data_IF_679756547139
#
_entry.id   IF_679756547139
#
_cell.length_a   1.000
_cell.length_b   1.000
_cell.length_c   1.000
_cell.angle_alpha   90.00
_cell.angle_beta   90.00
_cell.angle_gamma   90.00
#
_symmetry.space_group_name_H-M   'P 1'
#
loop_
_entity.id
_entity.type
_entity.pdbx_description
1 polymer ?
#
# COMPACT_ATOMS: atom_id res chain seq x y z
N UNK A 1 -20.02 31.66 -15.07
CA UNK A 1 -19.09 29.80 -14.51
C UNK A 1 -18.46 30.29 -13.11
N UNK A 2 -18.43 29.71 -12.25
CA UNK A 2 -18.17 29.10 -10.71
C UNK A 2 -16.46 29.16 -10.84
N UNK A 3 -15.87 30.10 -10.11
CA UNK A 3 -14.08 30.17 -10.23
C UNK A 3 -13.96 29.08 -9.50
N UNK A 4 -14.37 28.30 -8.29
CA UNK A 4 -13.74 26.97 -7.99
C UNK A 4 -13.69 26.01 -8.90
N UNK A 5 -14.91 25.84 -9.81
CA UNK A 5 -14.83 24.61 -10.39
C UNK A 5 -14.36 25.20 -12.03
N UNK A 6 -13.88 26.20 -12.04
CA UNK A 6 -12.81 26.09 -13.11
C UNK A 6 -11.09 25.53 -12.94
N UNK A 7 -11.19 26.80 -11.38
CA UNK A 7 -9.75 26.48 -10.91
C UNK A 7 -9.81 24.46 -10.30
N UNK A 8 -10.84 23.59 -9.87
CA UNK A 8 -10.45 22.52 -9.72
C UNK A 8 -9.99 21.80 -10.90
N UNK A 9 -11.19 22.05 -12.08
CA UNK A 9 -10.79 21.55 -13.35
C UNK A 9 -9.43 21.52 -14.10
N UNK A 10 -8.54 22.60 -13.30
CA UNK A 10 -7.48 23.08 -13.72
C UNK A 10 -6.20 22.11 -12.79
N UNK A 11 -6.60 22.03 -12.15
CA UNK A 11 -5.90 21.10 -11.23
C UNK A 11 -5.64 19.63 -11.75
N UNK A 12 -7.15 19.45 -11.86
CA UNK A 12 -7.55 17.85 -12.59
C UNK A 12 -6.74 17.48 -13.53
N UNK A 13 -6.49 18.07 -14.28
CA UNK A 13 -5.73 18.50 -15.87
C UNK A 13 -4.56 18.32 -15.30
N UNK A 14 -3.78 19.34 -14.86
CA UNK A 14 -2.36 19.40 -14.44
C UNK A 14 -1.51 17.90 -13.54
N UNK A 15 -2.47 17.24 -13.01
CA UNK A 15 -2.65 16.12 -12.15
C UNK A 15 -2.43 15.10 -13.23
N UNK A 16 -3.11 15.01 -13.83
CA UNK A 16 -3.31 13.98 -15.03
C UNK A 16 -1.92 14.18 -16.03
N UNK A 17 -1.54 15.42 -16.66
CA UNK A 17 -0.73 15.75 -17.66
C UNK A 17 0.64 15.18 -16.56
N UNK A 18 0.77 15.52 -15.28
CA UNK A 18 2.26 15.73 -14.68
C UNK A 18 2.07 13.97 -14.88
N UNK A 19 1.05 12.98 -14.67
CA UNK A 19 1.20 11.51 -14.13
C UNK A 19 1.95 10.98 -15.62
N UNK A 20 1.03 11.33 -16.73
CA UNK A 20 0.99 11.00 -17.95
C UNK A 20 2.47 11.51 -18.43
N UNK A 21 3.21 12.32 -18.15
CA UNK A 21 4.60 12.58 -18.34
C UNK A 21 5.53 11.93 -18.00
N UNK A 22 4.91 11.71 -16.70
CA UNK A 22 5.96 10.72 -15.90
C UNK A 22 5.21 9.16 -15.93
N UNK A 23 5.05 8.79 -16.32
CA UNK A 23 4.18 7.27 -16.87
C UNK A 23 4.05 6.99 -15.37
N UNK A 24 3.67 7.82 -14.37
CA UNK A 24 2.77 7.01 -13.17
C UNK A 24 1.67 6.73 -13.50
N UNK A 25 1.19 6.68 -14.83
CA UNK A 25 -0.71 6.11 -14.88
C UNK A 25 -1.21 7.22 -14.12
N UNK A 26 -2.72 6.78 -14.14
CA UNK A 26 -4.28 7.65 -13.79
C UNK A 26 -3.97 7.78 -12.41
N UNK A 27 -3.48 9.18 -12.07
CA UNK A 27 -3.76 9.40 -10.45
C UNK A 27 -4.79 9.11 -9.55
N UNK A 28 -5.77 9.28 -10.30
CA UNK A 28 -7.74 9.05 -9.68
C UNK A 28 -7.81 7.39 -9.59
N UNK A 29 -7.28 6.87 -10.13
CA UNK A 29 -7.28 4.99 -10.01
C UNK A 29 -6.48 4.68 -8.47
N UNK A 30 -7.07 3.93 -7.70
CA UNK A 30 -6.85 3.34 -6.27
C UNK A 30 -6.55 4.75 -5.73
N UNK A 31 -5.10 3.99 -4.64
CA UNK A 31 -4.62 4.85 -3.67
C UNK A 31 -2.95 5.75 -4.73
N UNK A 32 -3.16 5.82 -5.89
CA UNK A 32 -2.24 6.47 -6.58
C UNK A 32 -1.59 8.18 -6.51
N UNK A 33 -2.73 8.75 -6.37
CA UNK A 33 -2.64 10.14 -6.25
C UNK A 33 -1.57 10.63 -4.62
N UNK A 34 -2.24 9.39 -3.69
CA UNK A 34 -1.27 9.20 -2.39
C UNK A 34 -0.26 8.99 -2.16
N UNK A 35 -0.33 7.84 -2.92
CA UNK A 35 1.14 6.88 -3.11
C UNK A 35 2.26 7.40 -4.02
N UNK A 36 2.10 8.61 -4.92
CA UNK A 36 3.07 9.86 -5.40
C UNK A 36 3.11 11.05 -4.58
N UNK A 37 2.27 10.95 -3.27
CA UNK A 37 2.23 12.09 -3.04
C UNK A 37 3.14 11.58 -1.57
N UNK A 38 3.07 10.41 -0.52
CA UNK A 38 3.66 9.63 -0.18
C UNK A 38 5.60 9.49 -0.67
N UNK A 39 5.53 9.18 -2.33
CA UNK A 39 6.53 9.15 -2.25
C UNK A 39 7.45 10.26 -2.51
N UNK A 40 7.10 11.45 -2.98
CA UNK A 40 7.30 12.90 -2.45
C UNK A 40 7.66 13.36 -1.28
N UNK A 41 7.26 13.06 -0.63
CA UNK A 41 7.31 13.36 0.82
C UNK A 41 8.06 12.68 1.23
N UNK A 42 8.42 11.26 1.05
CA UNK A 42 9.74 10.72 1.36
C UNK A 42 10.96 10.95 0.75
N UNK A 43 11.02 10.85 -0.45
CA UNK A 43 11.41 11.47 -1.42
C UNK A 43 12.55 10.24 -1.99
N UNK A 44 11.08 9.23 -1.64
CA UNK A 44 11.53 8.22 -2.89
C UNK A 44 11.15 8.13 -4.62
N UNK A 45 11.18 7.39 -5.37
CA UNK A 45 11.41 7.08 -7.02
C UNK A 45 9.84 6.81 -7.08
N UNK A 46 8.99 7.33 -7.39
CA UNK A 46 7.48 6.88 -7.97
C UNK A 46 7.66 5.39 -8.81
N UNK A 47 7.17 4.26 -8.82
CA UNK A 47 7.01 3.28 -9.45
C UNK A 47 6.30 3.10 -10.48
N UNK A 48 6.77 2.91 -11.55
CA UNK A 48 6.15 3.05 -13.21
C UNK A 48 5.10 2.64 -13.71
N UNK A 49 5.16 1.00 -12.71
CA UNK A 49 4.48 -0.15 -12.56
C UNK A 49 3.02 0.20 -11.72
N UNK A 50 1.36 0.30 -12.05
CA UNK A 50 0.98 -0.21 -11.18
C UNK A 50 0.53 -1.78 -10.36
N UNK A 51 1.31 -2.48 -11.11
CA UNK A 51 1.54 -4.20 -10.05
C UNK A 51 2.82 -4.27 -9.74
N UNK A 52 2.94 -4.32 -8.84
CA UNK A 52 3.96 -4.62 -7.68
C UNK A 52 4.36 -3.45 -7.00
N UNK A 53 5.64 -3.41 -6.65
CA UNK A 53 5.92 -1.56 -5.79
C UNK A 53 5.02 -0.57 -5.99
N UNK A 54 4.99 0.39 -5.20
CA UNK A 54 4.17 1.43 -5.39
C UNK A 54 5.76 2.77 -5.48
N UNK A 55 6.82 2.53 -4.51
CA UNK A 55 7.76 3.35 -4.68
C UNK A 55 9.11 1.97 -5.04
N UNK A 56 10.47 2.90 -5.21
CA UNK A 56 11.67 2.67 -4.93
C UNK A 56 12.06 3.55 -3.17
N UNK A 57 12.84 2.94 -2.78
CA UNK A 57 13.42 3.45 -1.35
C UNK A 57 14.97 2.84 -1.63
N UNK A 58 15.79 3.55 -0.65
CA UNK A 58 17.20 3.42 -0.38
C UNK A 58 17.23 1.95 -0.34
N UNK A 59 16.77 0.77 -0.10
CA UNK A 59 16.86 -0.24 0.35
C UNK A 59 16.19 -1.23 -0.90
N UNK A 60 15.26 -0.41 -2.21
CA UNK A 60 14.91 -1.43 -3.02
C UNK A 60 13.13 -1.03 -2.95
N UNK A 61 12.45 -1.94 -3.40
CA UNK A 61 11.54 -2.07 -3.71
C UNK A 61 10.21 -1.92 -2.42
N UNK A 62 9.22 -0.81 -2.47
CA UNK A 62 9.01 -0.39 -1.26
C UNK A 62 7.21 -0.88 -1.45
N UNK A 63 6.42 -1.18 -0.50
CA UNK A 63 4.80 -0.76 -0.83
C UNK A 63 4.36 0.13 0.45
N UNK A 64 3.50 0.60 -0.11
CA UNK A 64 2.22 1.98 0.43
C UNK A 64 1.27 1.29 0.91
N UNK A 65 0.82 1.79 2.45
CA UNK A 65 -0.55 1.11 2.85
C UNK A 65 -0.71 2.99 3.35
N UNK A 66 -2.15 3.50 2.72
CA UNK A 66 -2.90 4.28 3.24
C UNK A 66 -3.74 4.48 3.75
N UNK A 67 -4.47 4.86 4.69
CA UNK A 67 -5.56 5.03 5.22
C UNK A 67 -6.01 7.20 5.39
N UNK A 68 -7.52 7.39 5.26
CA UNK A 68 -8.15 8.48 5.51
C UNK A 68 -8.77 8.50 6.85
N UNK A 69 -8.68 6.80 7.78
CA UNK A 69 -9.41 6.48 8.97
C UNK A 69 -8.54 7.33 10.21
N UNK A 70 -9.80 7.21 11.08
CA UNK A 70 -9.01 8.47 12.51
C UNK A 70 -7.95 7.66 13.12
N UNK A 71 -7.83 6.09 12.54
CA UNK A 71 -6.51 5.42 13.21
C UNK A 71 -5.68 4.71 12.11
N UNK A 72 -4.74 4.77 11.92
CA UNK A 72 -3.25 4.31 11.16
C UNK A 72 -3.40 2.94 11.01
N UNK A 73 -3.29 2.08 9.47
CA UNK A 73 -3.34 0.83 9.73
C UNK A 73 -3.46 0.40 8.46
N UNK A 74 -3.00 -0.64 8.06
CA UNK A 74 -2.65 -1.21 6.36
C UNK A 74 -3.26 -2.69 6.25
N UNK A 75 -4.18 -2.71 5.08
CA UNK A 75 -5.08 -3.36 4.57
C UNK A 75 -4.07 -4.31 3.06
N UNK A 76 -4.18 -5.56 3.67
CA UNK A 76 -3.58 -6.60 2.54
C UNK A 76 -5.08 -8.00 2.01
N UNK A 77 -5.62 -7.14 1.17
CA UNK A 77 -6.57 -7.78 0.57
C UNK A 77 -6.77 -8.62 -0.50
N UNK A 78 -7.48 -9.01 -1.48
CA UNK A 78 -7.79 -9.55 -2.19
C UNK A 78 -6.46 -10.54 -3.30
N UNK A 79 -5.71 -11.49 -1.86
CA UNK A 79 -4.59 -12.44 -1.89
C UNK A 79 -5.09 -13.70 -2.51
N UNK A 80 -4.24 -13.82 -3.55
CA UNK A 80 -4.60 -15.48 -4.39
C UNK A 80 -4.27 -16.17 -4.09
N UNK A 81 -5.38 -17.22 -3.42
CA UNK A 81 -5.24 -18.41 -2.70
C UNK A 81 -4.51 -19.58 -3.52
N UNK A 82 -3.17 -20.00 -3.42
CA UNK A 82 -2.86 -21.10 -3.49
C UNK A 82 -3.40 -22.68 -3.07
N UNK A 83 -2.95 -23.92 -3.79
CA UNK A 83 -3.53 -24.99 -3.13
C UNK A 83 -3.40 -25.45 -2.05
N UNK A 84 -1.81 -25.76 -1.62
CA UNK A 84 -1.39 -25.58 -0.10
C UNK A 84 -1.04 -24.98 0.41
N UNK A 85 -1.51 -24.64 1.90
CA UNK A 85 -0.35 -23.76 2.77
C UNK A 85 1.13 -23.15 2.53
N UNK A 86 1.66 -24.23 2.35
CA UNK A 86 3.16 -24.42 2.46
C UNK A 86 3.42 -23.79 0.08
N UNK A 87 2.47 -23.67 -0.96
CA UNK A 87 2.58 -22.89 -1.61
C UNK A 87 2.02 -21.28 -1.12
N UNK A 88 0.81 -21.25 -0.45
CA UNK A 88 0.81 -19.70 0.12
C UNK A 88 1.72 -19.07 0.77
N UNK A 89 2.64 -19.75 1.88
CA UNK A 89 3.51 -19.20 2.73
C UNK A 89 4.74 -18.84 1.94
N UNK A 90 4.80 -19.19 0.96
CA UNK A 90 5.99 -19.21 0.06
C UNK A 90 5.67 -18.33 -1.46
N UNK A 91 4.43 -18.04 -1.52
CA UNK A 91 3.79 -16.64 -2.59
C UNK A 91 3.89 -15.55 -1.43
N UNK A 92 3.19 -15.87 -0.34
CA UNK A 92 3.29 -14.26 0.27
C UNK A 92 4.57 -13.77 0.38
N UNK A 93 5.33 -15.11 0.88
CA UNK A 93 7.42 -14.48 1.58
C UNK A 93 7.89 -13.78 0.13
N UNK A 94 7.94 -14.42 -1.36
CA UNK A 94 8.83 -14.30 -2.25
C UNK A 94 7.91 -13.44 -3.45
N UNK A 95 6.36 -13.40 -3.56
CA UNK A 95 5.86 -12.85 -4.63
C UNK A 95 5.25 -11.44 -3.83
N UNK A 96 4.61 -11.55 -2.70
CA UNK A 96 3.43 -10.45 -2.45
C UNK A 96 4.15 -9.69 -1.19
N UNK A 97 4.45 -9.69 -0.29
CA UNK A 97 4.55 -9.35 1.03
C UNK A 97 5.75 -9.50 1.44
N UNK A 98 6.22 -10.37 1.53
CA UNK A 98 7.87 -10.72 2.03
C UNK A 98 8.95 -10.10 0.85
N UNK A 99 8.53 -9.84 -0.46
CA UNK A 99 9.20 -9.38 -1.36
C UNK A 99 9.96 -7.93 -1.49
N UNK A 100 8.69 -7.59 -0.61
CA UNK A 100 9.21 -5.82 -0.50
C UNK A 100 10.11 -5.69 0.51
N UNK A 101 11.25 -4.80 1.03
CA UNK A 101 12.20 -4.66 1.88
C UNK A 101 11.44 -4.03 2.54
N UNK A 102 10.87 -2.67 2.56
CA UNK A 102 10.57 -1.83 3.58
C UNK A 102 8.66 -2.17 2.84
N UNK A 103 7.75 -2.06 3.92
CA UNK A 103 6.33 -0.92 3.83
C UNK A 103 6.25 0.29 4.49
N UNK A 104 5.59 1.34 4.24
CA UNK A 104 4.98 2.36 4.42
C UNK A 104 4.06 2.82 4.85
N UNK A 105 3.51 2.83 6.01
CA UNK A 105 1.96 3.04 6.75
C UNK A 105 1.55 4.68 6.82
N UNK A 106 0.79 5.28 6.11
CA UNK A 106 0.04 6.55 6.47
C UNK A 106 -0.98 6.68 6.61
N UNK A 107 -1.21 8.03 7.53
CA UNK A 107 -2.72 8.51 7.50
C UNK A 107 -2.78 9.77 7.03
N UNK A 108 -4.12 9.82 6.61
CA UNK A 108 -4.15 11.07 5.67
C UNK A 108 -5.29 12.09 6.71
N UNK A 109 -5.14 13.08 6.60
CA UNK A 109 -6.09 13.74 7.74
C UNK A 109 -6.09 15.33 6.65
N UNK A 110 -7.17 15.21 6.06
CA UNK A 110 -8.16 16.64 5.57
C UNK A 110 -7.34 16.67 3.97
N UNK A 111 -6.31 15.76 3.56
CA UNK A 111 -5.59 15.48 2.55
C UNK A 111 -4.07 15.67 2.84
N UNK A 112 -3.81 15.80 3.79
CA UNK A 112 -2.43 16.20 4.52
C UNK A 112 -2.19 14.45 5.09
N UNK A 113 -0.58 14.61 4.89
CA UNK A 113 -0.15 13.21 5.31
C UNK A 113 -0.24 13.59 6.80
N UNK A 114 -0.67 12.82 8.01
CA UNK A 114 -0.77 13.51 9.54
C UNK A 114 0.25 12.29 9.85
N UNK A 115 0.70 11.41 9.63
CA UNK A 115 1.93 10.58 9.71
C UNK A 115 2.21 9.35 8.79
N UNK A 116 3.85 8.97 8.99
CA UNK A 116 4.43 7.82 8.35
C UNK A 116 4.83 7.20 9.43
N UNK A 117 4.81 5.70 9.02
CA UNK A 117 5.50 4.84 9.38
C UNK A 117 6.29 3.80 8.65
N UNK A 118 7.37 3.14 8.64
CA UNK A 118 8.17 2.73 8.34
C UNK A 118 8.62 1.22 9.04
N UNK A 119 8.26 0.16 8.26
CA UNK A 119 8.04 -1.02 8.73
C UNK A 119 9.30 -2.32 7.35
N UNK A 120 9.80 -2.92 8.36
CA UNK A 120 10.82 -3.92 7.59
C UNK A 120 9.18 -4.97 6.74
N UNK A 121 9.57 -6.00 5.81
CA UNK A 121 8.74 -6.49 5.14
C UNK A 121 8.69 -8.01 5.66
N UNK A 122 9.62 -7.97 5.99
CA UNK A 122 9.66 -9.10 7.09
C UNK A 122 9.21 -9.54 8.60
N UNK A 123 9.35 -8.38 8.85
CA UNK A 123 8.14 -8.11 9.93
C UNK A 123 6.85 -8.05 10.01
N UNK A 124 6.34 -7.07 8.66
CA UNK A 124 5.04 -7.08 8.12
C UNK A 124 4.71 -8.43 8.07
N UNK A 125 5.29 -9.38 6.63
CA UNK A 125 5.31 -10.72 6.95
C UNK A 125 4.87 -11.39 8.18
N UNK A 126 5.80 -11.63 9.20
CA UNK A 126 5.75 -12.53 10.19
C UNK A 126 4.44 -11.99 11.41
N UNK A 127 3.76 -10.65 10.87
CA UNK A 127 2.27 -10.24 11.55
C UNK A 127 1.19 -10.72 10.47
N UNK A 128 1.46 -11.06 9.84
CA UNK A 128 0.42 -11.58 8.71
C UNK A 128 -0.37 -12.74 8.73
N UNK A 129 1.24 -13.32 8.31
CA UNK A 129 1.69 -15.01 8.55
C UNK A 129 0.29 -15.91 9.25
N UNK A 130 0.62 -15.68 10.60
CA UNK A 130 -0.70 -16.24 10.97
C UNK A 130 -2.03 -15.63 11.43
N UNK A 131 -1.90 -14.36 11.09
CA UNK A 131 -3.80 -13.93 10.58
C UNK A 131 -4.11 -14.85 9.25
N UNK A 132 -3.39 -14.72 8.40
CA UNK A 132 -4.08 -15.75 7.04
C UNK A 132 -4.22 -17.23 7.21
N UNK A 133 -3.22 -17.46 7.89
CA UNK A 133 -3.73 -18.85 8.08
C UNK A 133 -4.62 -19.60 8.32
N UNK A 134 -4.91 -18.79 9.71
CA UNK A 134 -5.78 -18.77 10.27
C UNK A 134 -7.57 -18.92 9.29
N UNK A 135 -7.00 -18.10 8.81
CA UNK A 135 -8.42 -18.22 7.82
C UNK A 135 -8.38 -18.79 6.49
N UNK A 136 -6.68 -19.70 5.87
CA UNK A 136 -6.41 -20.46 4.88
C UNK A 136 -7.86 -21.45 4.30
N UNK A 137 -7.98 -22.07 5.59
CA UNK A 137 -8.81 -23.59 5.14
C UNK A 137 -10.16 -23.41 5.02
N UNK A 138 -10.81 -21.93 5.74
CA UNK A 138 -12.12 -21.50 5.36
C UNK A 138 -12.39 -20.97 3.61
N UNK A 139 -11.20 -20.22 3.27
CA UNK A 139 -11.04 -19.51 2.25
C UNK A 139 -11.05 -20.40 1.34
N UNK A 140 -9.90 -20.98 1.38
CA UNK A 140 -10.06 -22.46 0.19
C UNK A 140 -10.99 -23.27 -0.34
N UNK A 141 -11.83 -23.46 0.69
CA UNK A 141 -13.61 -24.28 -0.14
C UNK A 141 -14.56 -22.93 -0.86
N UNK A 142 -13.93 -21.92 -1.08
CA UNK A 142 -15.05 -20.78 -1.64
C UNK A 142 -14.92 -20.59 -2.75
N UNK A 143 -15.57 -20.55 -4.23
CA UNK A 143 -15.77 -20.27 -5.25
C UNK A 143 -14.59 -19.54 -5.87
N UNK A 144 -14.49 -18.39 -5.43
CA UNK A 144 -13.43 -17.07 -5.40
C UNK A 144 -12.85 -16.85 -4.37
N UNK A 145 -11.58 -18.11 -3.85
CA UNK A 145 -10.75 -17.41 -2.66
C UNK A 145 -9.88 -16.31 -2.65
N UNK A 146 -10.32 -15.38 -1.62
CA UNK A 146 -9.38 -14.77 -1.43
C UNK A 146 -8.76 -14.43 -0.12
N UNK A 147 -7.45 -14.20 -0.21
CA UNK A 147 -7.13 -13.93 1.60
C UNK A 147 -6.93 -12.48 1.93
N UNK A 148 -6.93 -12.24 3.09
CA UNK A 148 -7.38 -10.74 3.66
C UNK A 148 -6.67 -10.39 4.85
N UNK A 149 -5.81 -9.98 5.28
CA UNK A 149 -5.84 -9.43 6.67
C UNK A 149 -4.83 -7.96 6.71
N UNK A 150 -4.91 -7.60 7.83
CA UNK A 150 -4.40 -6.04 8.07
C UNK A 150 -3.63 -5.91 9.73
N UNK A 151 -2.15 -4.97 8.99
CA UNK A 151 -1.76 -4.62 10.23
C UNK A 151 -2.17 -3.15 10.78
N UNK A 152 -2.29 -4.02 12.32
CA UNK A 152 -3.14 -2.46 13.07
C UNK A 152 -2.36 -1.52 13.47
N UNK A 153 -2.79 -0.33 14.21
CA UNK A 153 -1.98 0.77 14.53
C UNK A 153 -1.20 -0.08 15.72
N UNK A 154 -1.70 -0.84 16.86
CA UNK A 154 -0.81 -1.60 17.80
C UNK A 154 0.25 -1.54 17.16
N UNK A 155 0.34 -2.71 16.14
CA UNK A 155 1.07 -3.08 15.60
C UNK A 155 2.31 -2.41 15.22
N UNK A 156 1.48 -1.76 14.30
CA UNK A 156 2.82 -0.34 13.71
C UNK A 156 3.36 0.64 14.34
N UNK A 157 2.73 0.75 15.61
CA UNK A 157 3.39 1.73 16.86
C UNK A 157 4.63 0.86 17.60
N UNK A 158 4.33 -0.30 17.68
CA UNK A 158 5.11 -1.50 18.50
C UNK A 158 6.21 -1.83 17.60
N UNK A 159 6.03 -2.33 16.25
CA UNK A 159 6.97 -2.39 15.52
C UNK A 159 7.94 -1.33 14.41
N UNK A 160 6.93 -0.55 14.12
CA UNK A 160 7.35 0.30 13.07
C UNK A 160 8.66 1.38 13.68
N UNK A 161 9.11 1.88 12.88
CA UNK A 161 10.17 3.11 12.94
C UNK A 161 9.13 4.66 12.47
N UNK A 162 8.50 5.78 13.14
CA UNK A 162 7.89 6.82 12.69
C UNK A 162 9.24 7.69 12.11
N UNK A 163 8.69 8.06 10.92
CA UNK A 163 8.92 8.91 10.03
C UNK A 163 8.76 10.40 9.92
N UNK A 164 7.47 9.96 10.10
CA UNK A 164 6.71 11.34 10.04
C UNK A 164 5.85 11.63 11.32
#
# INVERSE_FOLDING_TARGET
MNTSVTEYKKAYESMYAICEANGWGDPFSYARSKEILMAGTLNHQVSITLAGADAIDEDGEAEYKSTTGKTIGGAYNGISVQKTWEEQERYLTEDKIGKYTNHYFARFDGGKIAEIWKMKGEVVLSILLPKLRKKFDTVLSQKDPRLGASVSKTEIYNYGEKIL
#
